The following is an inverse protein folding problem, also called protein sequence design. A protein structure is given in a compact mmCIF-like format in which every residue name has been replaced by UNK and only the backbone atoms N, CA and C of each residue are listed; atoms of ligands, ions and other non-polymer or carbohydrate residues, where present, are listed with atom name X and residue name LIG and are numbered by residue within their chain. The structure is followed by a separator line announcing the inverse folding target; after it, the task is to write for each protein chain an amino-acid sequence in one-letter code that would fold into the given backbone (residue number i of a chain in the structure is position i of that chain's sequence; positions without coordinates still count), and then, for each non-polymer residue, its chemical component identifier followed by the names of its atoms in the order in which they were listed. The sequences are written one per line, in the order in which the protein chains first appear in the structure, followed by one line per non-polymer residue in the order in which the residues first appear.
data_IF_277888969911
#
_entry.id   IF_277888969911
#
_cell.length_a   1.000
_cell.length_b   1.000
_cell.length_c   1.000
_cell.angle_alpha   90.00
_cell.angle_beta   90.00
_cell.angle_gamma   90.00
#
_symmetry.space_group_name_H-M   'P 1'
#
loop_
_entity.id
_entity.type
_entity.pdbx_description
1 polymer ?
#
# COMPACT_ATOMS: atom_id res chain seq x y z
N UNK A 1 5.87 -16.32 -0.79
CA UNK A 1 4.91 -17.65 -0.88
C UNK A 1 4.16 -17.73 -1.93
N UNK A 2 3.25 -19.46 -2.07
CA UNK A 2 2.91 -19.76 -3.66
C UNK A 2 1.99 -18.38 -3.15
N UNK A 3 1.09 -18.06 -4.47
CA UNK A 3 -0.47 -17.34 -5.15
C UNK A 3 -1.46 -18.44 -4.15
N UNK A 4 -2.27 -17.53 -3.74
CA UNK A 4 -3.56 -17.76 -2.96
C UNK A 4 -3.00 -18.27 -1.40
N UNK A 5 -1.75 -18.49 -0.82
CA UNK A 5 -1.36 -19.24 -0.19
C UNK A 5 -1.80 -17.95 1.59
N UNK A 6 -2.73 -17.02 1.11
CA UNK A 6 -3.25 -16.38 2.58
C UNK A 6 -2.14 -14.98 2.65
N UNK A 7 -1.17 -14.48 1.91
CA UNK A 7 -0.19 -13.90 2.46
C UNK A 7 -0.33 -12.55 2.86
N UNK A 8 -2.14 -11.89 1.96
CA UNK A 8 -2.17 -10.71 2.45
C UNK A 8 -3.56 -10.60 3.53
N UNK A 9 -3.99 -12.00 3.60
CA UNK A 9 -5.03 -11.96 4.99
C UNK A 9 -3.71 -12.04 6.40
N UNK A 10 -2.70 -13.00 6.71
CA UNK A 10 -1.87 -12.72 7.12
C UNK A 10 -1.40 -11.62 7.44
N UNK A 11 -0.96 -10.78 6.03
CA UNK A 11 -0.55 -9.38 6.96
C UNK A 11 -1.05 -8.34 7.04
N UNK A 12 -2.83 -8.62 6.85
CA UNK A 12 -3.53 -7.87 7.47
C UNK A 12 -4.11 -8.06 8.86
N UNK A 13 -3.98 -9.33 9.47
CA UNK A 13 -4.07 -9.45 10.87
C UNK A 13 -2.83 -9.16 11.74
N UNK A 14 -1.84 -9.32 11.01
CA UNK A 14 -0.35 -8.94 11.96
C UNK A 14 -0.46 -7.38 12.06
N UNK A 15 -1.39 -6.44 10.65
CA UNK A 15 -1.08 -5.52 11.38
C UNK A 15 -2.10 -4.10 12.32
N UNK A 16 -2.54 -5.30 12.73
CA UNK A 16 -3.19 -5.40 13.60
C UNK A 16 -2.33 -4.87 15.38
N UNK A 17 -1.05 -5.60 15.37
CA UNK A 17 0.40 -4.54 15.80
C UNK A 17 0.94 -3.28 16.04
N UNK A 18 0.40 -2.77 15.13
CA UNK A 18 0.87 -1.60 14.81
C UNK A 18 0.22 -0.49 15.49
N UNK A 19 0.81 0.44 16.10
CA UNK A 19 0.59 1.56 16.90
C UNK A 19 -0.24 2.41 16.68
N UNK A 20 -1.44 3.05 17.35
CA UNK A 20 -2.34 3.43 16.90
C UNK A 20 -2.16 4.83 16.50
N UNK A 21 -0.82 5.80 16.61
CA UNK A 21 -0.46 6.87 16.31
C UNK A 21 0.41 6.61 15.04
N UNK A 22 0.80 5.70 14.63
CA UNK A 22 1.79 5.31 13.56
C UNK A 22 1.19 5.68 12.18
N UNK A 23 1.65 6.38 10.85
CA UNK A 23 1.42 6.91 9.88
C UNK A 23 2.22 5.98 9.09
N UNK A 24 1.23 5.43 8.36
CA UNK A 24 0.86 4.05 7.95
C UNK A 24 0.72 4.69 6.45
N UNK A 25 1.94 4.06 5.08
CA UNK A 25 0.74 4.34 3.36
C UNK A 25 0.86 3.10 3.71
N UNK A 26 0.20 2.38 2.32
CA UNK A 26 0.17 1.34 1.87
C UNK A 26 0.52 1.72 0.51
N UNK A 27 1.75 0.66 -0.56
CA UNK A 27 1.15 1.02 -1.51
C UNK A 27 1.06 -0.58 -2.64
N UNK A 28 0.49 -0.51 -3.12
CA UNK A 28 -0.45 -1.69 -3.66
C UNK A 28 -0.43 -1.98 -5.74
N UNK A 29 -0.72 -3.01 -6.05
CA UNK A 29 -1.36 -2.91 -7.46
C UNK A 29 -2.69 -2.74 -7.50
N UNK A 30 -3.54 -3.26 -6.64
CA UNK A 30 -5.21 -3.49 -6.75
C UNK A 30 -4.96 -3.57 -4.51
N UNK A 31 -5.87 -2.87 -4.16
CA UNK A 31 -6.55 -2.13 -3.28
C UNK A 31 -6.88 -4.08 -2.57
N UNK A 32 -6.02 -4.21 -1.50
CA UNK A 32 -6.30 -5.51 -0.35
C UNK A 32 -6.34 -4.87 0.87
N UNK A 33 -5.17 -4.30 1.01
CA UNK A 33 -4.83 -3.95 2.93
C UNK A 33 -6.34 -3.24 3.39
N UNK A 34 -6.43 -3.54 3.88
CA UNK A 34 -7.62 -2.59 5.16
C UNK A 34 -7.09 -2.56 6.25
N UNK A 35 -6.51 -1.56 7.22
CA UNK A 35 -6.24 -0.82 8.40
C UNK A 35 -6.69 -0.08 8.98
N UNK A 36 -7.39 -0.61 10.06
CA UNK A 36 -8.09 0.45 11.11
C UNK A 36 -7.48 1.56 12.00
N UNK A 37 -6.87 2.29 11.38
CA UNK A 37 -5.48 2.96 11.72
C UNK A 37 -6.28 4.29 11.24
N UNK A 38 -5.78 5.45 12.38
CA UNK A 38 -6.16 7.25 12.64
C UNK A 38 -5.89 8.20 11.33
N UNK A 39 -4.33 7.19 11.05
CA UNK A 39 -3.46 7.85 9.61
C UNK A 39 -2.77 6.82 9.23
N UNK A 40 -3.40 6.55 8.01
CA UNK A 40 -3.28 5.72 6.75
C UNK A 40 -3.60 6.41 5.64
N UNK A 41 -2.44 6.12 4.87
CA UNK A 41 -2.78 6.80 3.47
C UNK A 41 -2.32 5.31 2.60
N UNK A 42 -3.60 4.76 1.44
CA UNK A 42 -3.69 3.92 0.63
C UNK A 42 -3.19 4.33 -0.83
N UNK A 43 -1.99 3.92 -1.23
CA UNK A 43 -1.65 4.34 -2.74
C UNK A 43 -1.72 3.23 -3.57
N UNK A 44 -2.19 3.06 -4.96
CA UNK A 44 -2.66 2.35 -5.83
C UNK A 44 -1.71 2.76 -7.42
N UNK A 45 -1.16 2.16 -7.75
CA UNK A 45 -0.53 1.82 -9.19
C UNK A 45 -2.02 2.14 -10.40
N UNK A 46 -1.60 3.04 -11.49
CA UNK A 46 -2.20 3.47 -12.10
C UNK A 46 -1.91 2.76 -13.42
N UNK A 47 -2.48 2.02 -14.53
CA UNK A 47 -2.55 1.53 -15.52
C UNK A 47 -2.50 2.53 -16.65
N UNK A 48 -1.28 2.82 -17.77
CA UNK A 48 -1.84 3.69 -18.71
C UNK A 48 -3.39 3.82 -19.21
N UNK A 49 -3.50 4.67 -20.01
CA UNK A 49 -4.67 5.17 -20.34
C UNK A 49 -4.19 4.54 -22.18
N UNK A 50 -5.85 4.54 -22.92
CA UNK A 50 -5.57 3.86 -24.50
C UNK A 50 -4.55 4.30 -24.95
N UNK A 51 -3.88 5.69 -24.78
CA UNK A 51 -2.79 6.24 -25.56
C UNK A 51 -1.35 5.75 -25.09
N UNK A 52 -1.78 4.94 -24.12
CA UNK A 52 -0.44 4.62 -23.65
C UNK A 52 0.69 5.67 -21.99
N UNK A 53 -0.62 6.68 -21.80
CA UNK A 53 -0.52 7.46 -21.14
C UNK A 53 -1.00 7.19 -20.24
N UNK A 54 0.36 8.23 -18.54
CA UNK A 54 -0.36 8.18 -17.29
C UNK A 54 -0.14 7.23 -16.32
N UNK A 55 0.56 5.79 -17.04
CA UNK A 55 0.99 4.96 -16.07
C UNK A 55 1.59 5.43 -14.69
N UNK A 56 1.42 4.98 -13.48
CA UNK A 56 1.91 4.97 -12.21
C UNK A 56 2.56 3.68 -11.86
N UNK A 57 3.77 3.41 -12.10
CA UNK A 57 4.31 1.88 -11.64
C UNK A 57 4.16 2.17 -9.72
N UNK A 58 4.53 0.81 -9.64
CA UNK A 58 4.26 0.87 -7.78
C UNK A 58 5.98 1.36 -7.69
N UNK A 59 7.26 1.18 -8.50
CA UNK A 59 8.57 2.10 -8.20
C UNK A 59 8.24 3.25 -7.89
N UNK A 60 7.53 3.95 -8.63
CA UNK A 60 7.19 5.74 -8.58
C UNK A 60 6.38 5.60 -6.86
N UNK A 61 5.22 5.15 -6.88
CA UNK A 61 4.80 5.24 -6.01
C UNK A 61 4.93 5.07 -4.53
N UNK A 62 6.41 3.67 -4.47
CA UNK A 62 7.31 3.46 -3.03
C UNK A 62 7.91 4.78 -2.96
N UNK A 63 8.45 5.61 -3.89
CA UNK A 63 9.39 6.87 -3.91
C UNK A 63 8.61 7.94 -3.48
N UNK A 64 7.56 8.25 -3.64
CA UNK A 64 6.79 9.37 -3.46
C UNK A 64 6.43 9.08 -1.87
N UNK A 65 5.79 7.77 -1.36
CA UNK A 65 5.75 7.43 -0.29
C UNK A 65 6.40 7.89 1.11
N UNK A 66 7.69 7.43 0.67
CA UNK A 66 9.11 8.11 0.94
C UNK A 66 8.88 9.20 1.63
N UNK A 67 8.35 10.44 0.76
CA UNK A 67 8.91 12.04 1.09
C UNK A 67 7.28 12.31 1.91
N UNK A 68 6.15 11.05 2.27
CA UNK A 68 4.98 11.38 2.39
C UNK A 68 5.33 11.30 4.18
N UNK A 69 6.94 11.08 5.07
CA UNK A 69 6.98 10.58 5.95
C UNK A 69 6.58 9.51 6.91
N UNK A 70 6.42 8.29 6.39
CA UNK A 70 5.36 7.16 6.83
C UNK A 70 6.61 6.84 7.99
N UNK A 71 5.63 6.18 9.14
CA UNK A 71 6.61 5.47 9.97
C UNK A 71 6.44 3.80 9.85
N UNK A 72 5.57 3.71 8.61
CA UNK A 72 5.54 2.36 7.81
C UNK A 72 5.21 2.30 6.56
N UNK A 73 5.84 1.56 5.58
CA UNK A 73 5.69 1.96 4.60
C UNK A 73 5.44 0.01 4.01
#
# INVERSE_FOLDING_TARGET
GATQAGKTTMLNCLAASIGSRERVITVEEIFELQLPLRDVVGLQCRQPNLEGQGEIPLRRLVKEALRMRPDRL
#
